data_IF_578019817524
#
_entry.id   IF_578019817524
#
_cell.length_a   1.000
_cell.length_b   1.000
_cell.length_c   1.000
_cell.angle_alpha   90.00
_cell.angle_beta   90.00
_cell.angle_gamma   90.00
#
_symmetry.space_group_name_H-M   'P 1'
#
loop_
_entity.id
_entity.type
_entity.pdbx_description
1 polymer ?
#
# COMPACT_ATOMS: atom_id res chain seq x y z
N UNK A 1 19.97 14.35 1.86
CA UNK A 1 19.50 13.31 0.63
C UNK A 1 19.10 14.63 -0.09
N UNK A 2 19.21 14.48 -1.72
CA UNK A 2 19.04 14.81 -2.95
C UNK A 2 17.78 14.68 -3.78
N UNK A 3 16.99 15.62 -3.88
CA UNK A 3 15.69 15.34 -4.83
C UNK A 3 15.52 13.71 -5.67
N UNK A 4 16.94 13.75 -6.41
CA UNK A 4 16.87 11.89 -6.94
C UNK A 4 16.56 11.31 -6.22
N UNK A 5 17.50 11.13 -4.92
CA UNK A 5 17.39 9.95 -4.21
C UNK A 5 16.41 9.83 -3.40
N UNK A 6 15.49 11.24 -2.86
CA UNK A 6 14.45 11.04 -2.93
C UNK A 6 13.02 10.67 -3.60
N UNK A 7 13.63 10.46 -5.08
CA UNK A 7 12.58 10.00 -5.99
C UNK A 7 12.72 8.56 -5.75
N UNK A 8 14.13 8.20 -5.96
CA UNK A 8 14.48 6.39 -5.93
C UNK A 8 13.72 6.07 -4.82
N UNK A 9 14.00 6.41 -3.40
CA UNK A 9 13.13 5.72 -2.32
C UNK A 9 11.30 6.35 -2.50
N UNK A 10 10.93 6.64 -3.23
CA UNK A 10 9.74 7.49 -2.74
C UNK A 10 8.74 6.38 -2.78
N UNK A 11 8.58 5.57 -3.44
CA UNK A 11 7.79 3.75 -3.33
C UNK A 11 7.59 3.71 -1.86
N UNK A 12 9.34 3.13 -1.57
CA UNK A 12 9.50 2.61 -0.57
C UNK A 12 9.28 3.61 1.10
N UNK A 13 9.32 4.58 0.35
CA UNK A 13 8.77 5.91 1.59
C UNK A 13 7.10 6.13 2.37
N UNK A 14 6.11 6.22 0.88
CA UNK A 14 4.88 5.70 0.66
C UNK A 14 4.31 4.38 1.52
N UNK A 15 5.04 3.20 1.25
CA UNK A 15 4.76 2.02 1.71
C UNK A 15 5.49 1.53 3.04
N UNK A 16 5.88 2.86 4.16
CA UNK A 16 6.29 2.47 4.63
C UNK A 16 7.97 1.51 5.60
N UNK A 17 8.44 1.79 4.33
CA UNK A 17 9.35 0.33 4.72
C UNK A 17 10.87 0.68 4.47
N UNK A 18 11.30 2.02 4.04
CA UNK A 18 12.46 2.73 4.55
C UNK A 18 13.10 2.73 6.40
N UNK A 19 14.33 2.24 6.10
CA UNK A 19 14.64 2.36 7.42
C UNK A 19 14.50 3.86 8.02
N UNK A 20 14.37 3.58 9.28
CA UNK A 20 14.69 5.15 10.03
C UNK A 20 15.20 6.04 9.95
N UNK A 21 16.33 6.02 9.70
CA UNK A 21 17.44 6.95 9.45
C UNK A 21 16.94 7.80 7.89
N UNK A 22 16.78 6.83 7.08
CA UNK A 22 16.44 7.40 5.29
C UNK A 22 15.22 8.01 5.64
N UNK A 23 14.15 7.14 6.64
CA UNK A 23 12.71 8.22 6.67
C UNK A 23 13.00 10.06 7.07
N UNK A 24 14.04 9.51 8.08
CA UNK A 24 14.07 11.32 8.77
C UNK A 24 14.80 12.21 7.58
N UNK A 25 15.57 11.48 6.88
CA UNK A 25 16.24 12.47 5.76
C UNK A 25 15.18 12.75 4.96
N UNK A 26 13.81 11.80 4.50
CA UNK A 26 13.04 12.19 3.64
C UNK A 26 12.29 12.92 4.37
N UNK A 27 11.75 12.74 5.53
CA UNK A 27 11.17 14.03 5.90
C UNK A 27 11.59 15.27 5.78
N UNK A 28 13.06 15.20 6.17
CA UNK A 28 13.54 16.72 6.51
C UNK A 28 13.85 17.13 5.06
N UNK A 29 13.67 16.63 4.03
CA UNK A 29 13.75 16.95 2.69
C UNK A 29 12.33 17.66 1.92
N UNK A 30 11.53 16.91 2.37
CA UNK A 30 10.15 17.23 2.42
C UNK A 30 9.68 17.90 2.94
N UNK A 31 10.26 18.59 4.16
CA UNK A 31 9.98 19.99 4.87
C UNK A 31 10.18 21.07 4.20
N UNK A 32 10.89 21.23 3.21
CA UNK A 32 12.11 22.06 2.84
C UNK A 32 11.74 22.26 1.06
N UNK A 33 11.30 20.86 0.51
CA UNK A 33 10.99 21.11 -1.12
C UNK A 33 10.21 20.96 -1.66
N UNK A 34 9.69 21.92 -2.34
CA UNK A 34 8.07 22.27 -2.89
C UNK A 34 7.86 21.04 -4.26
N UNK A 35 8.75 21.03 -5.03
CA UNK A 35 9.12 20.51 -6.04
C UNK A 35 8.62 18.19 -5.65
N UNK A 36 9.24 18.17 -3.95
CA UNK A 36 9.48 16.82 -3.93
C UNK A 36 8.16 16.35 -3.08
N UNK A 37 7.49 17.67 -2.54
CA UNK A 37 6.19 17.28 -2.57
C UNK A 37 5.03 17.59 -3.42
N UNK A 38 5.02 18.27 -3.97
CA UNK A 38 4.24 17.95 -5.44
C UNK A 38 4.52 16.65 -6.22
N UNK A 39 5.48 16.28 -6.20
CA UNK A 39 5.94 14.28 -6.80
C UNK A 39 5.07 13.59 -5.43
N UNK A 40 5.36 13.49 -4.84
CA UNK A 40 4.56 13.04 -3.43
C UNK A 40 3.49 13.15 -3.31
N UNK A 41 2.59 13.92 -3.33
CA UNK A 41 1.34 14.02 -3.42
C UNK A 41 0.52 13.84 -4.60
N UNK A 42 0.97 13.80 -5.66
CA UNK A 42 0.42 13.24 -7.30
C UNK A 42 0.59 12.02 -7.31
N UNK A 43 1.62 11.75 -6.95
CA UNK A 43 2.18 9.96 -6.65
C UNK A 43 1.13 9.23 -6.05
N UNK A 44 0.61 9.90 -4.53
CA UNK A 44 -0.33 9.14 -3.31
C UNK A 44 -1.77 9.96 -4.33
N UNK A 45 -2.09 10.09 -4.64
CA UNK A 45 -3.32 10.34 -5.66
C UNK A 45 -3.31 9.65 -6.61
N UNK A 46 -2.52 9.69 -7.45
CA UNK A 46 -2.39 8.68 -8.74
C UNK A 46 -3.24 6.88 -7.83
N UNK A 47 -2.24 6.57 -6.75
CA UNK A 47 -2.11 5.78 -5.71
C UNK A 47 -4.01 5.24 -5.37
N UNK A 48 -3.97 6.51 -5.12
CA UNK A 48 -5.61 6.13 -4.40
C UNK A 48 -7.12 6.29 -5.66
N UNK A 49 -6.85 7.08 -6.62
CA UNK A 49 -7.46 7.02 -7.65
C UNK A 49 -7.57 5.82 -8.39
N UNK A 50 -6.36 4.97 -8.49
CA UNK A 50 -6.14 3.44 -9.07
C UNK A 50 -6.65 2.71 -7.73
N UNK A 51 -7.03 2.63 -7.08
CA UNK A 51 -7.21 2.22 -5.50
C UNK A 51 -8.80 2.01 -5.83
N UNK A 52 -9.57 3.10 -5.65
CA UNK A 52 -11.39 3.32 -6.46
C UNK A 52 -11.63 2.86 -7.53
N UNK A 53 -11.16 3.43 -8.47
CA UNK A 53 -11.16 2.48 -10.19
C UNK A 53 -11.21 1.21 -10.18
N UNK A 54 -10.25 0.48 -8.98
CA UNK A 54 -10.13 -1.09 -9.07
C UNK A 54 -11.11 -1.44 -7.89
N UNK A 55 -11.76 -0.80 -7.46
CA UNK A 55 -12.97 -1.89 -6.03
C UNK A 55 -13.67 -2.60 -7.52
N UNK A 56 -13.43 -3.81 -7.66
CA UNK A 56 -14.12 -4.48 -8.43
C UNK A 56 -14.68 -5.77 -7.21
N UNK A 57 -15.88 -5.41 -6.99
CA UNK A 57 -16.88 -6.58 -6.29
C UNK A 57 -17.04 -7.83 -6.71
N UNK A 58 -16.58 -8.21 -5.92
CA UNK A 58 -17.25 -10.25 -5.94
C UNK A 58 -18.20 -10.36 -5.98
N UNK A 59 -19.07 -10.82 -6.72
CA UNK A 59 -20.16 -11.21 -7.18
C UNK A 59 -20.56 -11.96 -5.90
N UNK A 60 -21.97 -11.71 -5.13
CA UNK A 60 -22.32 -12.48 -3.99
C UNK A 60 -21.97 -13.80 -3.84
N UNK A 61 -22.62 -14.84 -5.72
CA UNK A 61 -22.64 -15.45 -5.57
C UNK A 61 -20.81 -16.57 -5.27
N UNK A 62 -19.77 -15.66 -5.52
CA UNK A 62 -18.36 -16.15 -6.02
C UNK A 62 -17.87 -15.87 -4.44
N UNK A 63 -18.24 -15.18 -3.47
CA UNK A 63 -18.14 -14.75 -2.10
C UNK A 63 -18.31 -15.79 -1.52
N UNK A 64 -19.77 -16.11 -1.49
CA UNK A 64 -20.48 -17.27 -0.67
C UNK A 64 -19.91 -18.04 -0.99
N UNK A 65 -19.54 -18.87 -1.95
CA UNK A 65 -18.62 -20.05 -2.39
C UNK A 65 -17.25 -20.25 -2.01
N UNK A 66 -16.47 -19.27 -1.52
CA UNK A 66 -15.70 -18.57 -0.98
C UNK A 66 -15.68 -18.54 0.12
N UNK A 67 -16.35 -18.57 0.98
CA UNK A 67 -16.42 -18.32 2.24
C UNK A 67 -17.23 -19.64 2.88
N UNK A 68 -18.11 -20.12 1.94
CA UNK A 68 -18.13 -22.14 2.65
C UNK A 68 -16.97 -22.76 2.24
N UNK A 69 -16.06 -22.86 1.72
CA UNK A 69 -14.71 -23.32 1.10
C UNK A 69 -13.71 -23.03 2.18
N UNK A 70 -13.50 -21.89 2.78
CA UNK A 70 -12.93 -21.25 3.78
C UNK A 70 -13.48 -21.92 5.32
N UNK A 71 -14.94 -21.90 5.57
CA UNK A 71 -15.12 -22.83 6.58
C UNK A 71 -14.89 -23.89 6.51
N UNK A 72 -15.33 -24.44 5.30
CA UNK A 72 -14.99 -26.30 5.40
C UNK A 72 -13.82 -26.45 5.63
N UNK A 73 -12.74 -25.92 5.10
CA UNK A 73 -11.64 -25.65 5.55
C UNK A 73 -10.67 -25.99 7.04
N UNK A 74 -11.59 -24.53 7.37
CA UNK A 74 -11.05 -24.51 9.15
C UNK A 74 -11.82 -25.59 9.64
N UNK A 75 -12.71 -26.38 9.36
CA UNK A 75 -13.55 -27.31 10.28
C UNK A 75 -12.88 -28.69 10.41
N UNK A 76 -11.95 -29.05 8.96
CA UNK A 76 -11.60 -29.95 8.68
C UNK A 76 -9.97 -29.83 9.53
N UNK A 77 -9.47 -28.72 9.53
CA UNK A 77 -8.11 -28.92 10.36
C UNK A 77 -8.46 -28.91 11.89
N UNK A 78 -9.47 -28.37 12.27
CA UNK A 78 -10.01 -28.07 13.83
C UNK A 78 -10.45 -29.89 13.87
N UNK A 79 -10.71 -30.64 12.93
CA UNK A 79 -10.97 -31.83 13.39
C UNK A 79 -9.84 -33.13 13.64
N UNK A 80 -8.80 -32.54 12.98
CA UNK A 80 -7.62 -33.07 13.01
C UNK A 80 -5.95 -32.50 14.06
N UNK A 81 -6.94 -32.06 15.17
CA UNK A 81 -5.92 -31.51 16.20
C UNK A 81 -6.79 -32.45 17.44
#
# INVERSE_FOLDING_TARGET
MKCEELVRYLSEYIDQNLDDELTQEAQTHLATCENCRVVLDTTQQTIFLFREQGKRTIPAQRRQRLFDQLQDAFLRQTSES
#
